data_IF_984251737679
#
_entry.id   IF_984251737679
#
_cell.length_a   1.000
_cell.length_b   1.000
_cell.length_c   1.000
_cell.angle_alpha   90.00
_cell.angle_beta   90.00
_cell.angle_gamma   90.00
#
_symmetry.space_group_name_H-M   'P 1'
#
loop_
_entity.id
_entity.type
_entity.pdbx_description
1 polymer ?
#
# COMPACT_ATOMS: atom_id res chain seq x y z
N UNK A 1 -3.98 12.94 -9.08
CA UNK A 1 -5.11 12.10 -8.85
C UNK A 1 -5.11 12.09 -7.93
N UNK A 2 -6.17 12.25 -7.01
CA UNK A 2 -6.75 11.93 -5.87
C UNK A 2 -7.36 10.54 -5.91
N UNK A 3 -6.98 9.53 -5.10
CA UNK A 3 -7.33 8.05 -5.15
C UNK A 3 -8.78 8.69 -4.59
N UNK A 4 -9.74 8.49 -5.06
CA UNK A 4 -11.01 8.61 -4.45
C UNK A 4 -11.15 7.88 -3.41
N UNK A 5 -11.91 8.28 -2.20
CA UNK A 5 -11.92 7.02 -1.03
C UNK A 5 -12.61 6.04 -0.96
N UNK A 6 -13.22 5.64 -2.14
CA UNK A 6 -14.12 4.41 -2.49
C UNK A 6 -12.75 3.48 -2.97
N UNK A 7 -12.13 3.45 -3.46
CA UNK A 7 -10.60 2.74 -4.29
C UNK A 7 -9.61 3.19 -2.78
N UNK A 8 -9.51 3.84 -1.91
CA UNK A 8 -8.61 2.99 -0.56
C UNK A 8 -9.40 2.53 0.42
N UNK A 9 -10.77 2.84 0.15
CA UNK A 9 -11.51 1.62 1.01
C UNK A 9 -11.41 0.22 0.57
N UNK A 10 -11.48 0.17 -0.91
CA UNK A 10 -11.69 -1.19 -1.25
C UNK A 10 -10.02 -1.61 -1.12
N UNK A 11 -9.12 -1.02 -1.33
CA UNK A 11 -7.50 -1.48 -1.15
C UNK A 11 -7.76 -1.98 0.20
N UNK A 12 -8.37 -0.99 1.52
CA UNK A 12 -8.25 -1.25 2.56
C UNK A 12 -8.77 -2.78 2.99
N UNK A 13 -10.20 -2.88 2.38
CA UNK A 13 -10.74 -4.12 2.62
C UNK A 13 -9.89 -5.43 2.04
N UNK A 14 -9.15 -4.79 1.05
CA UNK A 14 -8.40 -6.26 0.43
C UNK A 14 -6.85 -6.36 0.91
N UNK A 15 -6.49 -5.75 2.04
CA UNK A 15 -5.70 -5.92 2.68
C UNK A 15 -6.01 -6.29 4.32
N UNK A 16 -7.07 -6.53 4.57
CA UNK A 16 -7.91 -6.91 5.84
C UNK A 16 -8.67 -8.17 5.46
N UNK A 17 -8.52 -9.12 4.28
CA UNK A 17 -9.18 -10.12 4.31
C UNK A 17 -8.49 -11.34 5.18
N UNK A 18 -9.32 -11.40 6.32
CA UNK A 18 -8.80 -12.36 7.81
C UNK A 18 -8.61 -11.73 8.44
N UNK A 19 -8.55 -10.55 8.93
CA UNK A 19 -7.98 -9.81 10.11
C UNK A 19 -6.80 -9.58 10.15
N UNK A 20 -5.93 -9.53 9.29
CA UNK A 20 -4.35 -9.92 9.55
C UNK A 20 -3.84 -8.78 8.21
N UNK A 21 -3.63 -7.61 8.51
CA UNK A 21 -2.98 -6.55 7.10
C UNK A 21 -1.61 -7.60 6.44
N UNK A 22 -1.96 -7.73 4.94
CA UNK A 22 -1.11 -8.39 4.56
C UNK A 22 0.07 -7.15 4.11
N UNK A 23 1.57 -7.44 4.28
CA UNK A 23 2.21 -7.19 3.85
C UNK A 23 2.25 -6.39 2.24
N UNK A 24 2.68 -5.02 1.82
CA UNK A 24 2.82 -5.02 0.65
C UNK A 24 3.83 -5.68 0.24
N UNK A 25 4.18 -6.19 -0.95
CA UNK A 25 4.69 -7.26 -1.39
C UNK A 25 5.37 -6.46 -3.06
N UNK A 26 6.51 -5.70 -3.24
CA UNK A 26 7.32 -5.61 -3.99
C UNK A 26 8.39 -5.77 -4.58
N UNK A 27 8.44 -6.12 -5.70
CA UNK A 27 9.40 -6.75 -6.56
C UNK A 27 10.25 -5.83 -7.67
N UNK A 28 11.89 -6.31 -8.07
CA UNK A 28 12.34 -5.21 -8.78
C UNK A 28 12.61 -5.83 -9.87
N UNK A 29 12.17 -5.08 -11.32
CA UNK A 29 12.07 -5.94 -12.79
C UNK A 29 12.97 -5.06 -13.14
N UNK A 30 13.87 -5.06 -14.24
CA UNK A 30 14.67 -4.42 -14.86
C UNK A 30 14.70 -3.23 -14.23
N UNK A 31 15.38 -3.21 -13.05
CA UNK A 31 16.45 -2.17 -12.17
C UNK A 31 14.82 -0.90 -11.69
N UNK A 32 13.59 -1.50 -11.98
CA UNK A 32 12.16 -0.88 -11.76
C UNK A 32 11.63 -1.34 -10.42
N UNK A 33 11.20 -0.56 -9.33
CA UNK A 33 10.08 -1.25 -8.61
C UNK A 33 8.77 -1.18 -9.12
N UNK A 34 8.08 -2.12 -8.56
CA UNK A 34 6.56 -2.74 -8.85
C UNK A 34 5.76 -2.90 -7.58
N UNK A 35 5.13 -2.62 -7.36
CA UNK A 35 3.54 -3.34 -6.83
C UNK A 35 3.65 -4.96 -7.15
N UNK A 36 3.98 -5.67 -6.51
CA UNK A 36 4.47 -6.75 -6.51
C UNK A 36 2.97 -8.10 -6.13
N UNK A 37 2.70 -8.93 -6.13
CA UNK A 37 2.00 -10.72 -5.57
C UNK A 37 2.83 -11.88 -6.32
N UNK A 38 2.98 -12.69 -5.21
CA UNK A 38 3.33 -14.39 -5.67
C UNK A 38 1.85 -14.76 -5.46
N UNK A 39 1.77 -15.64 -6.88
CA UNK A 39 0.80 -16.52 -7.34
C UNK A 39 0.90 -17.83 -6.33
N UNK A 40 0.03 -18.88 -6.33
CA UNK A 40 0.13 -20.29 -6.22
C UNK A 40 1.50 -20.97 -6.93
N UNK A 41 1.28 -20.88 -8.03
CA UNK A 41 2.03 -21.41 -9.27
C UNK A 41 3.47 -20.86 -8.87
N UNK A 42 3.58 -20.09 -8.33
CA UNK A 42 5.10 -19.38 -7.86
C UNK A 42 5.28 -17.94 -8.75
N UNK A 43 4.22 -17.86 -10.04
CA UNK A 43 4.43 -16.41 -10.64
C UNK A 43 4.46 -15.36 -10.04
N UNK A 44 5.34 -14.12 -10.13
CA UNK A 44 5.13 -13.01 -9.38
C UNK A 44 3.96 -12.13 -10.47
N UNK A 45 3.54 -11.32 -10.08
CA UNK A 45 2.26 -10.92 -10.65
C UNK A 45 3.03 -9.26 -10.61
N UNK A 46 3.22 -8.29 -11.71
CA UNK A 46 3.47 -7.16 -11.57
C UNK A 46 2.74 -6.30 -11.72
N UNK A 47 2.61 -4.87 -11.06
CA UNK A 47 1.20 -3.92 -11.23
C UNK A 47 1.99 -2.57 -11.63
N UNK A 48 1.48 -1.88 -12.46
CA UNK A 48 1.92 -0.35 -12.74
C UNK A 48 0.72 0.46 -13.04
N UNK A 49 0.91 1.76 -12.93
CA UNK A 49 -0.41 2.45 -12.85
C UNK A 49 0.18 3.20 -14.31
N UNK A 50 1.62 3.36 -14.70
CA UNK A 50 2.26 3.85 -15.76
C UNK A 50 1.86 3.44 -17.28
N UNK A 51 1.31 4.07 -17.64
CA UNK A 51 1.12 4.13 -19.71
C UNK A 51 2.15 3.14 -20.21
N UNK A 52 3.32 4.26 -19.90
CA UNK A 52 4.90 3.78 -20.84
C UNK A 52 4.65 2.23 -20.54
N UNK A 53 4.18 1.27 -19.02
CA UNK A 53 3.98 0.19 -19.27
C UNK A 53 3.76 -1.26 -19.90
N UNK A 54 3.04 -0.14 -21.31
CA UNK A 54 2.28 -0.72 -22.18
C UNK A 54 3.82 -1.70 -23.13
N UNK A 55 4.57 -0.64 -23.49
CA UNK A 55 5.87 -0.90 -24.22
C UNK A 55 6.80 -2.10 -24.00
N UNK A 56 7.01 -2.38 -22.35
CA UNK A 56 7.11 -3.14 -21.81
C UNK A 56 6.23 -4.66 -21.32
N UNK A 57 5.59 -4.85 -22.87
CA UNK A 57 4.52 -6.11 -22.37
C UNK A 57 3.49 -6.12 -21.39
N UNK A 58 3.22 -5.38 -20.32
CA UNK A 58 2.66 -5.18 -19.68
C UNK A 58 0.98 -5.45 -20.82
N UNK A 59 0.29 -5.76 -19.88
CA UNK A 59 -1.57 -5.51 -20.61
C UNK A 59 -2.34 -4.68 -19.54
N UNK A 60 -3.17 -3.71 -20.21
CA UNK A 60 -4.03 -3.15 -19.22
C UNK A 60 -5.27 -3.83 -18.82
N UNK A 61 -5.52 -3.89 -17.61
CA UNK A 61 -7.15 -3.96 -16.78
C UNK A 61 -7.37 -2.84 -16.45
N UNK A 62 -8.93 -2.58 -16.38
CA UNK A 62 -9.83 -1.79 -16.02
C UNK A 62 -10.25 -3.00 -14.63
N UNK A 63 -9.86 -1.78 -13.08
CA UNK A 63 -10.86 -2.26 -11.86
C UNK A 63 -11.56 -1.04 -11.41
N UNK A 64 -12.72 -1.43 -11.39
CA UNK A 64 -13.78 -0.09 -11.18
C UNK A 64 -13.55 0.99 -11.88
N UNK A 65 -12.98 2.20 -11.86
CA UNK A 65 -12.75 3.25 -12.63
C UNK A 65 -10.96 3.99 -12.79
N UNK A 66 -10.47 2.67 -12.33
CA UNK A 66 -9.12 2.60 -12.53
C UNK A 66 -8.21 1.98 -13.69
N UNK A 67 -7.17 2.72 -14.06
CA UNK A 67 -6.45 1.47 -15.17
C UNK A 67 -5.14 0.86 -14.54
N UNK A 68 -4.94 -0.11 -14.44
CA UNK A 68 -3.73 -0.40 -14.34
C UNK A 68 -3.05 -1.51 -15.42
N UNK A 69 -1.67 -1.87 -15.38
CA UNK A 69 -0.93 -2.35 -15.94
C UNK A 69 -0.31 -3.71 -15.19
N UNK A 70 -0.78 -4.97 -15.69
CA UNK A 70 -0.32 -6.10 -15.29
C UNK A 70 0.61 -6.65 -16.06
N UNK A 71 1.58 -7.47 -15.65
CA UNK A 71 2.57 -8.53 -16.47
C UNK A 71 2.79 -9.51 -15.75
N UNK A 72 2.94 -10.49 -15.73
CA UNK A 72 3.42 -11.86 -15.09
C UNK A 72 4.87 -12.12 -15.82
N UNK A 73 5.38 -12.65 -14.61
CA UNK A 73 6.97 -13.00 -14.52
C UNK A 73 7.23 -14.13 -14.29
N UNK A 74 8.80 -15.12 -14.73
CA UNK A 74 8.84 -15.82 -13.58
C UNK A 74 9.57 -15.24 -12.87
N UNK A 75 9.86 -16.28 -11.18
CA UNK A 75 10.89 -15.51 -9.98
C UNK A 75 12.47 -15.26 -10.43
N UNK A 76 12.92 -16.30 -11.61
CA UNK A 76 14.09 -16.11 -11.73
C UNK A 76 14.68 -14.73 -12.68
N UNK A 77 13.46 -14.05 -12.90
CA UNK A 77 13.72 -12.90 -13.90
C UNK A 77 13.24 -11.70 -13.03
N UNK A 78 13.04 -12.09 -11.46
CA UNK A 78 12.74 -10.84 -10.40
C UNK A 78 14.44 -10.65 -10.02
N UNK A 79 14.95 -9.87 -9.83
CA UNK A 79 16.26 -9.24 -9.37
C UNK A 79 16.11 -9.26 -7.42
N UNK A 80 15.13 -8.68 -7.13
CA UNK A 80 15.00 -8.45 -5.80
C UNK A 80 13.02 -8.98 -5.87
N UNK A 81 12.53 -9.03 -4.74
CA UNK A 81 11.40 -9.13 -4.38
C UNK A 81 11.30 -9.29 -2.40
N UNK A 82 9.99 -8.36 -2.28
CA UNK A 82 10.53 -7.84 -0.46
C UNK A 82 8.91 -7.34 -0.31
N UNK A 83 8.71 -7.47 0.92
CA UNK A 83 7.67 -6.57 1.70
C UNK A 83 7.77 -5.48 2.40
N UNK A 84 7.32 -4.37 1.79
CA UNK A 84 7.24 -3.25 2.32
C UNK A 84 6.43 -2.84 3.21
N UNK A 85 6.86 -2.00 4.36
CA UNK A 85 5.84 -1.25 5.83
C UNK A 85 6.16 -0.05 4.99
N UNK A 86 5.39 0.84 5.09
CA UNK A 86 5.96 2.37 5.69
C UNK A 86 4.84 2.71 7.03
N UNK A 87 5.42 2.81 8.03
CA UNK A 87 5.19 3.45 8.60
C UNK A 87 5.45 5.23 9.31
N UNK A 88 4.50 5.84 9.77
CA UNK A 88 4.36 7.34 10.31
C UNK A 88 4.78 7.63 11.81
N UNK A 89 5.51 8.03 12.20
CA UNK A 89 5.78 8.38 13.17
C UNK A 89 5.56 9.95 13.61
N UNK A 90 3.81 10.24 14.33
CA UNK A 90 3.45 11.64 14.56
C UNK A 90 2.55 11.65 15.78
N UNK A 91 2.78 12.82 16.53
CA UNK A 91 2.43 12.94 17.70
C UNK A 91 2.85 11.66 18.91
N UNK A 92 3.73 11.38 18.92
CA UNK A 92 5.19 10.23 19.51
C UNK A 92 4.20 8.61 19.24
N UNK A 93 3.62 8.36 18.55
CA UNK A 93 2.64 7.09 18.06
C UNK A 93 3.09 7.05 16.92
N UNK A 94 3.44 5.62 16.71
CA UNK A 94 3.88 5.05 15.05
C UNK A 94 2.89 4.12 14.54
N UNK A 95 2.40 4.77 13.81
CA UNK A 95 1.25 4.28 12.93
C UNK A 95 1.33 3.81 11.02
N UNK A 96 0.82 3.26 10.74
CA UNK A 96 0.58 2.26 9.29
C UNK A 96 0.46 3.11 8.56
N UNK A 97 1.57 3.95 7.06
CA UNK A 97 1.18 4.09 6.15
C UNK A 97 0.10 3.46 5.58
N UNK A 98 -1.22 3.88 4.97
CA UNK A 98 -1.37 2.75 4.18
C UNK A 98 -2.07 3.37 2.80
N UNK A 99 -2.47 4.78 2.47
CA UNK A 99 -2.49 5.63 1.46
C UNK A 99 -1.53 7.13 1.45
N UNK A 100 -1.18 7.59 0.37
CA UNK A 100 -0.39 8.91 0.14
C UNK A 100 -1.12 9.74 -1.51
N UNK A 101 -0.86 11.12 -0.80
CA UNK A 101 -0.59 12.11 -1.48
C UNK A 101 0.31 12.75 -2.22
N UNK A 102 0.83 13.45 -2.83
CA UNK A 102 1.87 14.33 -2.68
C UNK A 102 2.40 14.95 -1.71
N UNK A 103 1.27 15.86 -0.92
CA UNK A 103 1.16 16.06 0.64
C UNK A 103 0.92 15.58 1.41
N UNK A 104 -0.15 14.47 1.41
CA UNK A 104 -0.32 13.91 2.68
C UNK A 104 -0.11 12.56 2.49
N UNK A 105 -0.27 12.00 3.67
CA UNK A 105 -0.46 10.36 3.86
C UNK A 105 -1.84 10.05 5.10
N UNK A 106 -2.25 9.35 4.69
CA UNK A 106 -3.34 8.32 5.30
C UNK A 106 -2.96 7.47 6.33
N UNK A 107 -2.59 7.74 7.91
CA UNK A 107 -2.34 7.03 8.83
C UNK A 107 -3.31 6.02 9.29
N UNK A 108 -3.42 4.67 9.84
CA UNK A 108 -3.88 3.91 9.95
C UNK A 108 -3.45 3.28 11.58
N UNK A 109 -4.00 3.13 12.20
CA UNK A 109 -3.92 2.02 13.29
C UNK A 109 -5.02 1.43 14.00
N UNK A 110 -4.98 -0.31 14.55
CA UNK A 110 -5.89 -1.22 14.68
C UNK A 110 -6.11 -1.27 16.31
N UNK A 111 -4.85 -0.69 16.90
CA UNK A 111 -4.19 -1.29 18.06
C UNK A 111 -4.16 -0.02 19.47
N UNK A 112 -4.07 -0.06 20.55
CA UNK A 112 -4.12 1.43 21.51
C UNK A 112 -5.28 1.48 22.01
N UNK A 113 -4.83 2.81 22.61
CA UNK A 113 -6.00 3.61 23.14
C UNK A 113 -7.27 4.21 22.65
N UNK A 114 -8.25 4.24 21.91
CA UNK A 114 -9.40 5.07 21.33
C UNK A 114 -9.31 6.18 21.82
N UNK A 115 -9.10 6.61 23.13
CA UNK A 115 -9.22 8.12 23.67
C UNK A 115 -8.39 9.03 23.08
N UNK A 116 -7.05 8.06 22.83
CA UNK A 116 -6.00 9.15 22.05
C UNK A 116 -6.30 9.50 20.59
N UNK A 117 -7.21 7.93 20.03
CA UNK A 117 -7.17 8.31 18.92
C UNK A 117 -8.11 9.28 18.09
N UNK A 118 -9.35 9.57 19.34
CA UNK A 118 -10.41 9.91 19.28
C UNK A 118 -9.30 12.14 19.59
N UNK A 119 -8.67 11.73 20.56
CA UNK A 119 -7.73 13.52 20.99
C UNK A 119 -6.86 13.62 19.80
N UNK A 120 -6.18 13.06 18.67
CA UNK A 120 -5.70 13.35 17.97
C UNK A 120 -6.12 13.18 16.40
N UNK A 121 -7.98 13.52 16.77
CA UNK A 121 -8.58 13.50 15.76
C UNK A 121 -8.75 12.63 14.47
N UNK A 122 -8.73 11.16 14.63
CA UNK A 122 -8.80 10.27 13.95
C UNK A 122 -10.46 10.23 13.95
N UNK A 123 -10.44 9.98 12.49
CA UNK A 123 -11.98 9.11 12.57
C UNK A 123 -11.54 7.71 12.62
N UNK A 124 -13.03 6.50 13.55
CA UNK A 124 -13.14 5.74 13.43
C UNK A 124 -13.85 4.84 11.93
N UNK A 125 -13.70 3.79 11.22
CA UNK A 125 -14.03 3.51 10.26
C UNK A 125 -14.48 2.09 9.85
N UNK A 126 -13.89 1.43 11.40
CA UNK A 126 -14.58 0.10 11.39
C UNK A 126 -14.17 -0.30 13.01
N UNK A 127 -14.88 -1.09 13.91
CA UNK A 127 -14.59 -1.62 14.72
C UNK A 127 -13.14 -1.74 15.34
N UNK A 128 -12.69 -0.71 16.09
CA UNK A 128 -11.05 -0.47 16.88
C UNK A 128 -10.19 -0.21 15.72
N UNK A 129 -11.19 -0.05 14.24
CA UNK A 129 -9.52 0.76 13.30
C UNK A 129 -9.92 2.32 12.93
N UNK A 130 -8.99 2.90 13.46
CA UNK A 130 -8.67 4.64 13.12
C UNK A 130 -7.82 5.35 12.25
N UNK A 131 -8.41 5.83 11.29
CA UNK A 131 -7.74 6.75 10.23
C UNK A 131 -7.79 7.66 10.86
N UNK A 132 -6.69 8.89 9.76
CA UNK A 132 -6.30 10.93 9.53
C UNK A 132 -5.40 10.91 8.59
N UNK A 133 -5.61 11.69 7.50
CA UNK A 133 -5.18 12.08 7.13
C UNK A 133 -4.68 13.31 7.12
N UNK A 134 -2.87 12.97 7.30
CA UNK A 134 -1.68 13.89 8.10
C UNK A 134 -1.03 15.01 6.85
N UNK A 135 -0.05 16.18 6.72
CA UNK A 135 0.39 16.14 6.27
C UNK A 135 2.16 15.12 6.46
N UNK A 136 2.69 15.59 5.33
CA UNK A 136 3.75 14.18 5.32
C UNK A 136 4.86 15.11 6.38
N UNK A 137 5.10 16.88 6.15
CA UNK A 137 6.00 16.99 7.22
C UNK A 137 6.02 17.15 8.51
N UNK A 138 4.47 16.48 9.29
CA UNK A 138 4.37 16.46 10.24
C UNK A 138 4.66 15.02 11.09
N UNK A 139 4.95 14.40 10.34
CA UNK A 139 5.54 12.83 10.81
C UNK A 139 6.79 12.56 10.29
N UNK A 140 7.80 11.78 11.03
CA UNK A 140 8.79 10.77 10.64
C UNK A 140 8.54 9.83 9.77
N UNK A 141 9.14 9.84 8.66
CA UNK A 141 8.42 8.02 8.04
C UNK A 141 9.68 7.12 8.02
N UNK A 142 9.20 5.88 8.46
CA UNK A 142 9.88 4.82 8.35
C UNK A 142 9.70 3.50 7.58
N UNK A 143 10.59 3.26 6.55
CA UNK A 143 10.34 2.44 5.63
C UNK A 143 11.13 1.18 6.44
N UNK A 144 10.01 -0.35 6.30
CA UNK A 144 10.94 -1.26 6.33
C UNK A 144 10.83 -2.48 5.24
N UNK A 145 11.83 -2.60 5.09
CA UNK A 145 11.37 -4.04 4.12
C UNK A 145 12.07 -5.33 4.50
N UNK A 146 11.05 -6.50 4.19
CA UNK A 146 11.47 -7.81 4.80
C UNK A 146 11.77 -8.41 3.36
N UNK A 147 12.74 -9.00 3.31
CA UNK A 147 12.64 -10.20 2.09
C UNK A 147 12.37 -11.50 2.33
N UNK A 148 11.78 -12.15 1.28
CA UNK A 148 10.86 -13.13 1.32
C UNK A 148 11.60 -14.08 1.04
#
# INVERSE_FOLDING_TARGET
PVISDAAAFLYIKFYLKGGKMRNITFAIYKGIEYSAGIKKDGRIVLRSEDDASKKEGFVEKEIGNNRIYIKYVQKDEIEEIYDKKTYAVYEGYKFIVVDETEKQILILTMNGDYQEWIRLGMECIDKGMYQKWINKNEAEIEVLKEKI
#
